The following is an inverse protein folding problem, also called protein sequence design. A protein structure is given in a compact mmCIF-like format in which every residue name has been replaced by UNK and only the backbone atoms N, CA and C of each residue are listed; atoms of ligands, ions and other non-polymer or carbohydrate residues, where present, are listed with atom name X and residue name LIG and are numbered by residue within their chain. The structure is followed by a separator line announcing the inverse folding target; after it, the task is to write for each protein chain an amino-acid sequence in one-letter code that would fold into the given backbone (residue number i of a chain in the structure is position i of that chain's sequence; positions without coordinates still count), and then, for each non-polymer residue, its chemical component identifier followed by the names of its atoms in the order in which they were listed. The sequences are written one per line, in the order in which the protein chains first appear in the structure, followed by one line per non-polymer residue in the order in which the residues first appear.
data_IF_292767288830
#
_entry.id   IF_292767288830
#
_cell.length_a   1.000
_cell.length_b   1.000
_cell.length_c   1.000
_cell.angle_alpha   90.00
_cell.angle_beta   90.00
_cell.angle_gamma   90.00
#
_symmetry.space_group_name_H-M   'P 1'
#
loop_
_entity.id
_entity.type
_entity.pdbx_description
1 polymer ?
#
# COMPACT_ATOMS: atom_id res chain seq x y z
N UNK A 1 -12.50 8.35 -3.84
CA UNK A 1 -11.67 7.91 -2.40
C UNK A 1 -12.10 6.88 -1.91
N UNK A 2 -11.26 5.57 -1.29
CA UNK A 2 -11.85 4.42 -1.11
C UNK A 2 -10.86 4.07 0.69
N UNK A 3 -11.63 3.58 1.81
CA UNK A 3 -11.33 3.82 3.01
C UNK A 3 -10.77 2.00 2.84
N UNK A 4 -9.65 1.78 3.68
CA UNK A 4 -8.98 0.60 3.70
C UNK A 4 -8.78 0.31 5.05
N UNK A 5 -9.38 -0.29 5.78
CA UNK A 5 -8.85 -0.68 7.00
C UNK A 5 -7.78 -1.77 7.54
N UNK A 6 -6.94 -1.55 7.61
CA UNK A 6 -5.57 -2.52 8.20
C UNK A 6 -5.53 -2.42 9.58
N UNK A 7 -4.66 -3.62 10.62
CA UNK A 7 -3.92 -3.58 11.54
C UNK A 7 -2.99 -2.60 11.68
N UNK A 8 -2.54 -2.13 12.81
CA UNK A 8 -1.04 -1.37 12.97
C UNK A 8 -0.16 -2.08 12.05
N UNK A 9 -0.30 -3.19 12.04
CA UNK A 9 1.12 -4.09 11.48
C UNK A 9 1.47 -4.04 10.10
N UNK A 10 0.19 -4.32 9.58
CA UNK A 10 -0.05 -3.82 7.91
C UNK A 10 -0.20 -2.80 7.17
N UNK A 11 -0.27 -1.38 8.36
CA UNK A 11 0.07 -0.48 7.84
C UNK A 11 1.33 0.32 7.67
N UNK A 12 2.03 -0.14 9.19
CA UNK A 12 3.53 -0.14 9.16
C UNK A 12 4.46 -0.43 7.91
N UNK A 13 3.55 -1.94 8.13
CA UNK A 13 4.22 -2.85 6.54
C UNK A 13 4.71 -1.88 5.39
N UNK A 14 3.05 -0.99 5.11
CA UNK A 14 2.61 -0.81 3.81
C UNK A 14 3.70 0.65 3.90
N UNK A 15 3.91 1.62 5.06
CA UNK A 15 4.62 2.39 5.43
C UNK A 15 5.86 2.50 4.94
N UNK A 16 6.80 1.76 5.62
CA UNK A 16 7.94 0.94 4.88
C UNK A 16 8.41 0.78 3.83
N UNK A 17 7.17 0.17 3.22
CA UNK A 17 7.56 -0.28 1.63
C UNK A 17 7.45 1.47 0.88
N UNK A 18 6.46 2.23 1.26
CA UNK A 18 6.30 3.75 0.49
C UNK A 18 7.51 4.59 0.63
N UNK A 19 7.64 4.25 1.89
CA UNK A 19 9.13 5.22 2.19
C UNK A 19 10.71 4.19 1.42
N UNK A 20 10.37 2.87 0.97
CA UNK A 20 11.48 2.36 0.44
C UNK A 20 11.09 3.03 -1.26
N UNK A 21 10.24 2.92 -1.27
CA UNK A 21 9.87 3.35 -2.90
C UNK A 21 9.73 4.74 -3.31
N UNK A 22 10.02 5.81 -2.27
CA UNK A 22 9.86 7.04 -2.53
C UNK A 22 8.23 7.70 -2.89
N UNK A 23 6.99 6.13 -2.85
CA UNK A 23 5.78 6.22 -3.29
C UNK A 23 5.11 6.80 -2.37
N UNK A 24 3.67 7.82 -2.67
CA UNK A 24 2.25 7.43 -1.62
C UNK A 24 2.07 6.07 -1.92
N UNK A 25 1.48 5.64 -0.53
CA UNK A 25 0.55 4.51 0.13
C UNK A 25 -0.49 3.81 -1.08
N UNK A 26 -0.62 5.28 -1.72
CA UNK A 26 -1.90 4.76 -2.58
C UNK A 26 -1.55 4.25 -4.31
N UNK A 27 -0.42 4.53 -4.33
CA UNK A 27 0.55 4.03 -6.02
C UNK A 27 0.52 2.99 -5.49
N UNK A 28 1.67 2.48 -4.19
CA UNK A 28 2.55 0.73 -3.75
C UNK A 28 0.83 -0.07 -3.41
N UNK A 29 -0.32 0.64 -2.94
CA UNK A 29 -1.48 -0.39 -3.09
C UNK A 29 -1.79 -0.73 -4.01
N UNK A 30 -2.26 0.46 -5.18
CA UNK A 30 -2.78 0.22 -6.98
C UNK A 30 -1.33 -0.87 -7.34
N UNK A 31 -0.22 -0.67 -7.37
CA UNK A 31 0.34 -1.66 -7.58
C UNK A 31 0.05 -3.39 -7.52
N UNK A 32 0.17 -3.35 -6.12
CA UNK A 32 -0.06 -4.65 -5.20
C UNK A 32 -1.68 -5.18 -5.81
N UNK A 33 -2.48 -4.55 -6.06
CA UNK A 33 -3.90 -4.39 -6.17
C UNK A 33 -3.71 -5.17 -7.83
N UNK A 34 -2.69 -4.52 -9.05
CA UNK A 34 -2.91 -4.34 -10.20
C UNK A 34 -2.37 -5.61 -10.63
N UNK A 35 -1.04 -6.50 -10.00
CA UNK A 35 -0.56 -7.29 -9.81
C UNK A 35 -1.50 -8.51 -9.21
N UNK A 36 -2.65 -8.52 -8.05
CA UNK A 36 -3.56 -10.13 -8.23
C UNK A 36 -4.86 -9.62 -9.47
N UNK A 37 -5.09 -8.83 -9.85
CA UNK A 37 -6.06 -8.62 -10.95
C UNK A 37 -5.59 -9.39 -12.42
N UNK A 38 -4.41 -9.58 -12.80
CA UNK A 38 -3.99 -10.44 -13.80
C UNK A 38 -4.69 -11.60 -14.06
#
# INVERSE_FOLDING_TARGET
MVAVRLTSQELAALDACAERQGESRSAVIREALTGIAA
#
